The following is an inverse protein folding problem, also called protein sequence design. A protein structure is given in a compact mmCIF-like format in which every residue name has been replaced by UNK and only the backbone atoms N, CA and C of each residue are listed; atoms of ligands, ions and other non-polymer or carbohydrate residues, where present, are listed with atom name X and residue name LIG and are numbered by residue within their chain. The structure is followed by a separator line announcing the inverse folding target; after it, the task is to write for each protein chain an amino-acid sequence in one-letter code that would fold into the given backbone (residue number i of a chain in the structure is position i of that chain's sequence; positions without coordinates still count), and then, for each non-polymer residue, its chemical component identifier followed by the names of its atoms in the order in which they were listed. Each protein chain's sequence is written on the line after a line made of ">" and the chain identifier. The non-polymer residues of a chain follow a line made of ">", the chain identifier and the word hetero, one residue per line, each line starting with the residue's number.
data_IF_225663843093
#
_entry.id   IF_225663843093
#
_cell.length_a   1.000
_cell.length_b   1.000
_cell.length_c   1.000
_cell.angle_alpha   90.00
_cell.angle_beta   90.00
_cell.angle_gamma   90.00
#
_symmetry.space_group_name_H-M   'P 1'
#
loop_
_entity.id
_entity.type
_entity.pdbx_description
1 polymer ?
#
# COMPACT_ATOMS: atom_id res chain seq x y z
N UNK A 1 -19.29 0.29 -3.03
CA UNK A 1 -18.02 1.27 -2.82
C UNK A 1 -16.93 0.59 -3.10
N UNK A 2 -15.82 0.41 -4.37
CA UNK A 2 -14.66 0.19 -4.41
C UNK A 2 -13.47 1.17 -4.07
N UNK A 3 -12.34 0.63 -3.33
CA UNK A 3 -11.00 1.54 -3.02
C UNK A 3 -10.10 0.59 -3.60
N UNK A 4 -9.19 0.83 -3.91
CA UNK A 4 -7.56 0.13 -4.58
C UNK A 4 -6.46 1.01 -4.52
N UNK A 5 -5.51 0.40 -3.35
CA UNK A 5 -4.36 0.73 -3.30
C UNK A 5 -2.76 -0.13 -3.55
N UNK A 6 -1.61 0.80 -4.61
CA UNK A 6 -1.00 -0.03 -4.62
C UNK A 6 0.04 -0.75 -3.68
N UNK A 7 0.73 -1.60 -4.33
CA UNK A 7 1.99 -2.12 -3.28
C UNK A 7 2.82 -1.01 -2.95
N UNK A 8 3.80 -1.23 -2.50
CA UNK A 8 5.16 -0.56 -1.53
C UNK A 8 6.25 -1.31 -1.96
N UNK A 9 7.21 -1.41 -2.93
CA UNK A 9 8.42 -1.72 -2.32
C UNK A 9 9.88 -0.84 -2.38
N UNK A 10 10.67 -1.33 -1.34
CA UNK A 10 11.68 -0.38 -1.17
C UNK A 10 12.93 -0.25 -2.14
N UNK A 11 13.64 0.28 -3.00
CA UNK A 11 14.59 0.31 -3.93
C UNK A 11 15.58 0.38 -2.92
N UNK A 12 15.84 0.95 -2.36
CA UNK A 12 17.04 1.41 -1.47
C UNK A 12 17.13 1.91 0.19
N UNK A 13 17.55 1.10 1.07
CA UNK A 13 17.77 1.84 2.41
C UNK A 13 16.49 1.10 3.31
N UNK A 14 16.41 -0.59 2.92
CA UNK A 14 14.87 -0.86 3.85
C UNK A 14 15.65 -1.05 5.14
N UNK A 15 16.58 -0.78 5.74
CA UNK A 15 17.22 -1.11 6.97
C UNK A 15 17.76 0.18 7.56
N UNK A 16 18.13 1.19 6.77
CA UNK A 16 18.54 2.54 7.16
C UNK A 16 17.45 4.01 7.58
N UNK A 17 16.20 3.11 7.12
CA UNK A 17 14.89 3.68 7.42
C UNK A 17 14.62 3.60 8.61
N UNK A 18 15.01 2.76 9.65
CA UNK A 18 15.36 2.84 11.17
C UNK A 18 15.94 3.82 12.04
N UNK A 19 16.97 4.69 10.96
CA UNK A 19 17.66 5.95 11.23
C UNK A 19 17.54 7.11 11.23
N UNK A 20 16.10 6.82 10.11
CA UNK A 20 15.80 8.27 9.84
C UNK A 20 16.58 8.46 8.46
N UNK A 21 17.16 7.83 8.17
CA UNK A 21 17.70 8.61 6.53
C UNK A 21 17.21 8.16 5.32
N UNK A 22 17.53 8.82 4.45
CA UNK A 22 16.84 8.80 3.20
C UNK A 22 16.34 7.45 2.86
N UNK A 23 15.64 7.09 2.55
CA UNK A 23 15.13 6.05 1.67
C UNK A 23 14.14 6.05 -0.17
N UNK A 24 14.59 4.96 -0.69
CA UNK A 24 14.19 5.33 -2.13
C UNK A 24 12.69 4.30 -2.07
N UNK A 25 11.42 4.95 -1.92
CA UNK A 25 10.46 3.93 -1.98
C UNK A 25 9.91 4.17 -3.48
N UNK A 26 9.26 3.33 -3.51
CA UNK A 26 8.24 3.20 -4.72
C UNK A 26 7.38 2.62 -4.59
N UNK A 27 6.07 2.91 -5.79
CA UNK A 27 4.78 2.27 -5.32
C UNK A 27 4.76 0.92 -6.63
N UNK A 28 4.43 -0.05 -6.63
CA UNK A 28 4.26 -1.15 -7.64
C UNK A 28 2.58 -0.92 -8.36
N UNK A 29 2.60 -1.62 -9.32
CA UNK A 29 1.11 -1.88 -10.27
C UNK A 29 0.54 -3.35 -9.17
N UNK A 30 0.92 -4.12 -8.56
CA UNK A 30 0.59 -5.09 -7.41
C UNK A 30 -0.29 -4.15 -6.68
N UNK A 31 -1.77 -4.52 -6.97
CA UNK A 31 -2.63 -3.25 -5.87
C UNK A 31 -3.34 -4.11 -5.07
N UNK A 32 -3.68 -3.68 -4.06
CA UNK A 32 -5.11 -4.00 -3.25
C UNK A 32 -6.18 -3.71 -3.75
N UNK A 33 -7.65 -4.62 -3.89
CA UNK A 33 -8.64 -3.96 -4.15
C UNK A 33 -9.61 -4.17 -2.95
N UNK A 34 -10.90 -3.43 -2.38
CA UNK A 34 -11.39 -3.62 -1.91
C UNK A 34 -13.14 -2.91 -1.60
N UNK A 35 -13.88 -4.01 -1.74
CA UNK A 35 -15.41 -4.18 -2.12
C UNK A 35 -16.41 -3.74 -1.14
N UNK A 36 -17.35 -2.59 -0.66
CA UNK A 36 -18.47 -2.95 0.08
C UNK A 36 -19.20 -2.30 -0.21
N UNK A 37 -20.34 -3.60 0.00
CA UNK A 37 -22.31 -3.35 -0.08
C UNK A 37 -22.83 -2.99 1.39
N UNK A 38 -23.50 -2.64 1.38
CA UNK A 38 -24.27 -2.30 2.33
C UNK A 38 -25.15 -3.57 2.35
N UNK A 39 -24.88 -4.00 3.61
CA UNK A 39 -26.13 -5.16 3.84
C UNK A 39 -27.12 -4.91 3.84
N UNK A 40 -28.24 -5.20 3.03
CA UNK A 40 -29.93 -5.80 3.61
C UNK A 40 -29.94 -7.01 4.22
N UNK A 41 -30.02 -6.45 5.66
CA UNK A 41 -29.86 -7.45 6.86
C UNK A 41 -31.60 -7.19 6.66
N UNK A 42 -32.77 -8.18 6.19
CA UNK A 42 -34.35 -8.19 6.72
C UNK A 42 -34.57 -9.08 7.51
#
# INVERSE_FOLDING_TARGET
>A
MKISTPGRICLFGEHQDYLGLPVVAAAISRRISIEGGKSSDD
#
